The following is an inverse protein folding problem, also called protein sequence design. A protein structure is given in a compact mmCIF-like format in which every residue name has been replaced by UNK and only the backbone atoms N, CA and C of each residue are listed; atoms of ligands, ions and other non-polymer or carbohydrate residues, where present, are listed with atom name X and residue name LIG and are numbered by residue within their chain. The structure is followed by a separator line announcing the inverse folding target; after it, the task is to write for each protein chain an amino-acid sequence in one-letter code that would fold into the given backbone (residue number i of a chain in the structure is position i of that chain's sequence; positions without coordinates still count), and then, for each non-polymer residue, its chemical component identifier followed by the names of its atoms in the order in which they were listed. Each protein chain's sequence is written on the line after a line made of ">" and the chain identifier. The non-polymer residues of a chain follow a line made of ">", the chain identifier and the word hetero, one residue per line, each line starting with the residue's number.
data_IF_095711934968
#
_entry.id   IF_095711934968
#
_cell.length_a   1.000
_cell.length_b   1.000
_cell.length_c   1.000
_cell.angle_alpha   90.00
_cell.angle_beta   90.00
_cell.angle_gamma   90.00
#
_symmetry.space_group_name_H-M   'P 1'
#
loop_
_entity.id
_entity.type
_entity.pdbx_description
1 polymer ?
#
# COMPACT_ATOMS: atom_id res chain seq x y z
N UNK A 1 2.81 -72.19 53.66
CA UNK A 1 3.01 -72.60 52.15
C UNK A 1 2.32 -72.08 51.19
N UNK A 2 1.91 -70.42 50.99
CA UNK A 2 0.64 -70.58 50.39
C UNK A 2 1.25 -70.22 49.04
N UNK A 3 1.22 -70.94 48.04
CA UNK A 3 0.88 -70.57 46.47
C UNK A 3 0.18 -69.42 45.92
N UNK A 4 1.10 -68.24 45.79
CA UNK A 4 -0.11 -67.54 44.82
C UNK A 4 0.28 -67.41 42.94
N UNK A 5 -0.88 -68.06 42.05
CA UNK A 5 -1.26 -68.30 40.76
C UNK A 5 -0.58 -67.23 40.48
N UNK A 6 0.64 -67.50 39.58
CA UNK A 6 0.91 -66.68 38.69
C UNK A 6 -0.48 -66.02 37.59
N UNK A 7 -1.38 -64.96 37.94
CA UNK A 7 -2.07 -64.52 36.54
C UNK A 7 -1.41 -63.17 35.83
N UNK A 8 0.14 -63.82 35.23
CA UNK A 8 1.03 -62.63 34.46
C UNK A 8 1.00 -62.62 33.20
N UNK A 9 0.27 -63.97 32.47
CA UNK A 9 0.53 -63.86 30.60
C UNK A 9 -0.49 -62.91 30.22
N UNK A 10 -1.80 -63.10 30.55
CA UNK A 10 -2.93 -62.49 30.40
C UNK A 10 -2.69 -60.67 30.64
N UNK A 11 -1.96 -60.43 31.90
CA UNK A 11 -2.39 -59.02 32.14
C UNK A 11 -0.84 -58.02 31.32
N UNK A 12 0.24 -58.91 30.96
CA UNK A 12 1.12 -58.74 29.90
C UNK A 12 0.61 -58.24 28.80
N UNK A 13 -0.19 -59.84 27.95
CA UNK A 13 -0.60 -59.73 26.65
C UNK A 13 -1.60 -58.57 26.71
N UNK A 14 -2.41 -57.67 27.47
CA UNK A 14 -3.64 -56.79 27.56
C UNK A 14 -2.77 -55.76 27.40
N UNK A 15 -2.16 -55.41 28.64
CA UNK A 15 -1.29 -53.93 28.55
C UNK A 15 -0.50 -53.63 27.02
N UNK A 16 0.14 -54.79 26.14
CA UNK A 16 0.89 -54.73 25.03
C UNK A 16 -0.11 -54.51 23.90
N UNK A 17 -1.52 -55.36 23.91
CA UNK A 17 -2.64 -54.76 22.88
C UNK A 17 -3.17 -53.18 23.20
N UNK A 18 -3.28 -52.92 24.25
CA UNK A 18 -3.02 -51.35 24.90
C UNK A 18 -2.24 -50.31 24.12
N UNK A 19 -0.91 -50.52 24.23
CA UNK A 19 0.24 -49.85 24.04
C UNK A 19 0.24 -49.72 22.27
N UNK A 20 -0.17 -50.88 21.35
CA UNK A 20 -0.48 -51.35 20.33
C UNK A 20 -1.31 -50.23 19.72
N UNK A 21 -2.27 -50.19 20.26
CA UNK A 21 -3.30 -49.52 19.72
C UNK A 21 -3.46 -48.33 20.30
N UNK A 22 -2.76 -47.69 20.90
CA UNK A 22 -2.68 -46.42 21.02
C UNK A 22 -1.54 -46.05 20.33
N UNK A 23 -0.78 -46.72 19.93
CA UNK A 23 0.66 -46.13 19.02
C UNK A 23 -0.22 -46.25 17.51
N UNK A 24 -0.87 -47.32 17.02
CA UNK A 24 -1.53 -47.11 16.03
C UNK A 24 -2.91 -45.98 15.75
N UNK A 25 -3.27 -45.39 16.86
CA UNK A 25 -4.31 -44.38 16.76
C UNK A 25 -3.60 -42.98 16.84
N UNK A 26 -2.26 -42.91 17.55
CA UNK A 26 -1.59 -41.80 17.39
C UNK A 26 -0.71 -41.58 15.99
N UNK A 27 -0.45 -42.63 15.06
CA UNK A 27 0.28 -42.79 13.74
C UNK A 27 -0.89 -42.45 12.88
N UNK A 28 -2.50 -42.73 13.04
CA UNK A 28 -3.00 -42.33 12.21
C UNK A 28 -3.79 -41.01 12.42
N UNK A 29 -4.09 -40.53 13.76
CA UNK A 29 -3.75 -39.08 13.94
C UNK A 29 -2.97 -38.20 13.26
N UNK A 30 -1.85 -39.07 13.16
CA UNK A 30 -0.39 -37.96 12.68
C UNK A 30 -0.68 -37.86 11.42
N UNK A 31 -1.19 -39.10 10.98
CA UNK A 31 -1.39 -39.45 9.14
C UNK A 31 -2.43 -38.70 9.07
N UNK A 32 -3.38 -38.45 9.65
CA UNK A 32 -4.70 -37.89 9.44
C UNK A 32 -4.75 -36.32 9.60
N UNK A 33 -3.76 -35.84 10.47
CA UNK A 33 -3.28 -34.37 10.88
C UNK A 33 -2.75 -34.10 9.43
N UNK A 34 -1.45 -35.00 9.26
CA UNK A 34 -0.92 -34.40 7.82
C UNK A 34 -1.34 -34.47 6.59
N UNK A 35 -2.39 -35.24 6.23
CA UNK A 35 -2.97 -35.20 5.16
C UNK A 35 -4.19 -33.90 5.06
N UNK A 36 -4.61 -33.45 6.27
CA UNK A 36 -5.63 -32.39 6.11
C UNK A 36 -4.96 -31.24 6.39
N UNK A 37 -3.19 -31.22 6.59
CA UNK A 37 -2.60 -30.31 6.49
C UNK A 37 -1.72 -30.01 4.90
N UNK A 38 -1.27 -31.27 4.49
CA UNK A 38 -1.37 -31.04 2.86
C UNK A 38 -2.33 -30.50 1.89
N UNK A 39 -3.80 -31.18 2.50
CA UNK A 39 -4.95 -30.48 1.62
C UNK A 39 -5.26 -28.94 1.82
N UNK A 40 -5.16 -28.42 3.78
CA UNK A 40 -5.37 -26.86 3.32
C UNK A 40 -4.19 -26.12 3.00
N UNK A 41 -2.90 -26.48 2.86
CA UNK A 41 -1.60 -26.47 2.09
C UNK A 41 -1.58 -25.81 0.63
N UNK A 42 -2.19 -27.07 0.18
CA UNK A 42 -2.10 -27.40 -1.34
C UNK A 42 -3.35 -26.52 -2.08
N UNK A 43 -4.45 -26.26 -1.24
CA UNK A 43 -5.61 -25.58 -1.60
C UNK A 43 -5.02 -23.82 -1.21
N UNK A 44 -4.02 -23.51 -0.16
CA UNK A 44 -3.86 -22.23 -0.39
C UNK A 44 -2.99 -21.83 -0.95
N UNK A 45 -2.08 -22.53 -1.61
CA UNK A 45 -1.09 -22.25 -2.75
C UNK A 45 -1.78 -22.37 -4.22
N UNK A 46 -2.15 -23.26 -4.36
CA UNK A 46 -3.23 -23.20 -5.75
C UNK A 46 -3.78 -21.55 -5.90
N UNK A 47 -4.67 -21.43 -4.29
CA UNK A 47 -5.31 -19.97 -4.44
C UNK A 47 -4.34 -18.84 -4.96
N UNK A 48 -3.52 -19.02 -4.03
CA UNK A 48 -2.21 -17.83 -4.55
C UNK A 48 -1.99 -17.68 -5.56
N UNK A 49 -1.59 -18.81 -6.24
CA UNK A 49 -1.12 -19.23 -8.10
C UNK A 49 -2.63 -18.41 -9.11
N UNK A 50 -3.41 -19.03 -8.39
CA UNK A 50 -4.90 -17.81 -9.32
C UNK A 50 -4.58 -16.79 -8.75
N UNK A 51 -4.91 -16.53 -7.99
CA UNK A 51 -4.46 -14.79 -7.32
C UNK A 51 -3.88 -14.21 -8.30
N UNK A 52 -2.10 -14.63 -8.47
CA UNK A 52 -1.34 -14.31 -9.12
C UNK A 52 -1.89 -13.91 -10.47
N UNK A 53 -2.20 -15.16 -11.37
CA UNK A 53 -2.61 -15.28 -12.62
C UNK A 53 -4.32 -14.10 -12.71
N UNK A 54 -4.77 -13.93 -11.97
CA UNK A 54 -5.95 -13.33 -12.37
C UNK A 54 -5.44 -11.32 -11.88
N UNK A 55 -4.27 -11.03 -11.73
CA UNK A 55 -3.96 -10.06 -11.26
C UNK A 55 -4.25 -9.04 -10.52
N UNK A 56 -4.26 -8.20 -10.16
CA UNK A 56 -4.37 -6.99 -8.69
C UNK A 56 -6.02 -6.86 -8.70
N UNK A 57 -6.31 -7.33 -7.62
CA UNK A 57 -7.74 -6.91 -6.60
C UNK A 57 -7.96 -5.90 -6.62
N UNK A 58 -9.81 -5.55 -6.57
CA UNK A 58 -10.04 -3.90 -7.01
C UNK A 58 -9.82 -3.56 -5.98
N UNK A 59 -9.67 -3.28 -4.94
CA UNK A 59 -8.72 -2.95 -3.17
C UNK A 59 -7.14 -2.30 -4.04
N UNK A 60 -6.99 -3.17 -4.22
CA UNK A 60 -5.52 -2.74 -4.50
C UNK A 60 -5.29 -2.33 -6.35
N UNK A 61 -6.11 -2.14 -6.85
CA UNK A 61 -6.20 -1.18 -8.39
C UNK A 61 -6.37 0.25 -7.57
N UNK A 62 -7.28 0.23 -7.01
CA UNK A 62 -7.59 1.25 -6.30
C UNK A 62 -6.64 2.50 -5.68
N UNK A 63 -5.69 1.34 -4.63
CA UNK A 63 -4.86 1.71 -3.90
C UNK A 63 -3.83 2.65 -4.91
N UNK A 64 -3.77 1.46 -5.77
CA UNK A 64 -2.61 1.96 -6.82
C UNK A 64 -2.74 3.20 -7.67
N UNK A 65 -4.05 3.72 -7.80
CA UNK A 65 -4.74 4.86 -8.67
C UNK A 65 -4.29 5.88 -8.09
N UNK A 66 -4.94 5.54 -6.70
CA UNK A 66 -4.63 6.84 -5.53
C UNK A 66 -3.17 7.19 -5.34
N UNK A 67 -2.43 5.99 -5.23
CA UNK A 67 -0.51 6.36 -5.52
C UNK A 67 0.21 6.99 -6.47
N UNK A 68 -0.67 6.67 -7.31
CA UNK A 68 -0.21 7.66 -8.59
C UNK A 68 -0.99 9.13 -8.24
N UNK A 69 -2.16 9.17 -8.37
CA UNK A 69 -2.63 10.35 -7.99
C UNK A 69 -1.81 10.95 -7.34
N UNK A 70 -1.41 10.57 -5.82
CA UNK A 70 -0.90 11.94 -5.15
C UNK A 70 0.90 11.74 -5.56
N UNK A 71 1.30 11.03 -6.15
CA UNK A 71 2.64 11.38 -7.46
C UNK A 71 2.36 12.33 -8.24
N UNK A 72 1.14 12.50 -8.68
CA UNK A 72 1.00 13.46 -9.55
C UNK A 72 0.85 14.78 -8.84
N UNK A 73 -0.10 14.76 -8.03
CA UNK A 73 -0.39 16.10 -6.86
C UNK A 73 1.28 16.61 -6.32
N UNK A 74 2.04 15.59 -5.85
CA UNK A 74 3.57 16.29 -5.51
C UNK A 74 4.34 16.72 -6.22
N UNK A 75 4.94 16.29 -7.72
CA UNK A 75 4.70 17.11 -9.13
C UNK A 75 4.72 18.39 -9.75
N UNK A 76 3.10 18.00 -9.16
CA UNK A 76 2.74 19.46 -9.17
C UNK A 76 3.12 20.44 -8.43
N UNK A 77 3.09 19.99 -6.87
CA UNK A 77 3.69 20.74 -5.92
C UNK A 77 4.60 21.54 -5.85
N UNK A 78 6.00 20.46 -6.56
CA UNK A 78 6.95 20.76 -6.43
C UNK A 78 7.30 21.61 -7.63
N UNK A 79 6.95 21.74 -8.67
CA UNK A 79 6.79 22.54 -10.04
C UNK A 79 6.72 24.09 -9.48
N UNK A 80 4.97 24.25 -8.60
CA UNK A 80 4.73 24.92 -8.01
C UNK A 80 5.46 25.97 -7.02
N UNK A 81 6.65 25.24 -6.39
CA UNK A 81 7.42 25.50 -5.69
C UNK A 81 8.77 26.41 -6.29
N UNK A 82 8.93 25.66 -7.32
CA UNK A 82 9.98 26.09 -8.06
C UNK A 82 9.79 27.16 -8.90
N UNK A 83 8.98 26.94 -10.11
CA UNK A 83 8.66 27.83 -11.03
C UNK A 83 7.80 28.87 -10.57
N UNK A 84 6.48 29.41 -9.58
CA UNK A 84 5.78 29.75 -9.64
C UNK A 84 5.91 30.32 -8.05
N UNK A 85 6.25 29.81 -7.01
CA UNK A 85 6.32 30.49 -5.44
C UNK A 85 7.70 31.63 -5.67
N UNK A 86 8.70 31.77 -6.79
CA UNK A 86 9.70 32.98 -6.66
C UNK A 86 9.35 34.05 -6.96
N UNK A 87 8.28 33.83 -8.05
CA UNK A 87 8.07 34.63 -8.98
C UNK A 87 7.41 35.95 -8.17
N UNK A 88 6.10 34.79 -6.75
CA UNK A 88 5.22 35.76 -6.44
C UNK A 88 5.56 36.52 -4.92
N UNK A 89 7.01 35.71 -4.41
CA UNK A 89 7.66 36.17 -3.09
C UNK A 89 8.26 37.85 -3.26
N UNK A 90 9.07 37.67 -4.85
CA UNK A 90 9.79 38.53 -5.45
C UNK A 90 8.56 39.72 -5.87
N UNK A 91 7.84 39.76 -6.30
CA UNK A 91 6.66 41.04 -6.36
C UNK A 91 7.05 41.30 -7.94
N UNK A 92 6.03 42.05 -8.44
CA UNK A 92 5.87 42.42 -9.80
C UNK A 92 7.28 43.02 -10.37
N UNK A 93 8.27 42.30 -11.21
CA UNK A 93 9.31 42.79 -11.80
C UNK A 93 9.50 44.18 -12.15
N UNK A 94 10.72 44.44 -11.44
CA UNK A 94 11.49 45.96 -11.81
C UNK A 94 10.93 46.66 -12.71
N UNK A 95 10.19 47.80 -13.34
CA UNK A 95 10.74 47.81 -15.01
C UNK A 95 11.88 47.91 -15.43
N UNK A 96 12.38 47.39 -16.32
CA UNK A 96 13.62 47.20 -17.00
C UNK A 96 14.83 45.65 -16.76
N UNK A 97 13.92 44.93 -16.03
CA UNK A 97 14.22 43.82 -15.72
C UNK A 97 13.90 42.62 -16.80
N UNK A 98 14.65 42.00 -17.73
CA UNK A 98 14.65 40.94 -18.44
C UNK A 98 13.44 40.00 -18.31
N UNK A 99 12.00 39.97 -18.66
CA UNK A 99 11.01 38.41 -18.54
C UNK A 99 11.88 37.23 -18.31
N UNK A 100 12.09 36.67 -17.54
CA UNK A 100 12.38 35.10 -17.44
C UNK A 100 11.91 34.36 -18.57
N UNK A 101 12.62 33.49 -19.23
CA UNK A 101 12.58 32.88 -20.71
C UNK A 101 10.97 31.90 -20.70
N UNK A 102 10.83 31.75 -19.39
CA UNK A 102 9.62 30.68 -19.17
C UNK A 102 7.79 31.47 -19.28
N UNK A 103 7.76 32.44 -19.94
CA UNK A 103 6.47 32.87 -20.02
C UNK A 103 5.55 33.45 -18.90
N UNK A 104 4.58 34.05 -18.92
CA UNK A 104 4.03 34.57 -17.34
C UNK A 104 3.42 33.89 -16.48
N UNK A 105 3.87 34.16 -15.16
CA UNK A 105 3.60 33.67 -14.08
C UNK A 105 1.76 32.80 -13.84
N UNK A 106 0.91 33.68 -14.50
CA UNK A 106 -0.83 33.37 -14.51
C UNK A 106 -0.88 32.09 -15.98
N UNK A 107 -0.07 32.00 -16.51
CA UNK A 107 -0.09 30.60 -17.26
C UNK A 107 0.39 29.57 -16.63
N UNK A 108 1.38 29.73 -15.79
CA UNK A 108 1.82 28.33 -15.05
C UNK A 108 0.78 28.12 -13.85
N UNK A 109 0.24 29.08 -13.23
CA UNK A 109 -0.64 29.13 -12.47
C UNK A 109 -1.78 28.47 -12.74
N UNK A 110 -2.25 28.66 -14.11
CA UNK A 110 -3.48 27.93 -14.65
C UNK A 110 -3.42 26.50 -15.28
N UNK A 111 -2.09 26.19 -15.52
CA UNK A 111 -1.38 24.71 -16.30
C UNK A 111 -1.55 24.29 -14.95
N UNK A 112 -0.96 24.52 -13.86
CA UNK A 112 -1.02 23.79 -12.54
C UNK A 112 -2.73 23.58 -12.14
N UNK A 113 -3.37 24.56 -12.14
CA UNK A 113 -5.06 24.20 -11.85
C UNK A 113 -5.32 23.10 -12.86
N UNK A 114 -5.14 23.29 -13.48
CA UNK A 114 -5.59 22.44 -14.65
C UNK A 114 -5.32 20.97 -15.14
N UNK A 115 -3.86 20.90 -14.31
CA UNK A 115 -3.36 19.02 -14.28
C UNK A 115 -4.04 18.92 -12.79
N UNK A 116 -4.19 19.97 -11.62
CA UNK A 116 -4.84 19.34 -10.58
C UNK A 116 -6.46 18.88 -10.86
N UNK A 117 -6.91 19.41 -11.80
CA UNK A 117 -8.20 19.04 -11.78
C UNK A 117 -8.68 17.72 -12.92
N UNK A 118 -7.37 17.90 -13.73
CA UNK A 118 -7.15 16.49 -14.36
C UNK A 118 -6.74 15.16 -13.50
N UNK A 119 -6.18 15.49 -12.78
CA UNK A 119 -5.96 13.90 -11.30
C UNK A 119 -6.88 14.13 -10.82
N UNK A 120 -8.16 14.94 -10.27
CA UNK A 120 -9.40 14.83 -9.52
C UNK A 120 -10.56 14.38 -10.82
N UNK A 121 -10.18 14.26 -11.72
CA UNK A 121 -11.16 13.92 -12.57
C UNK A 121 -11.21 12.26 -13.24
N UNK A 122 -9.65 11.83 -13.17
CA UNK A 122 -9.26 10.75 -13.18
C UNK A 122 -9.53 10.19 -11.95
N UNK A 123 -9.79 10.00 -11.11
CA UNK A 123 -10.27 9.78 -9.47
C UNK A 123 -11.83 9.42 -9.29
N UNK A 124 -12.89 10.37 -10.35
CA UNK A 124 -13.48 9.94 -10.27
C UNK A 124 -14.95 11.04 -9.00
N UNK A 125 -13.83 12.13 -8.66
CA UNK A 125 -14.68 13.12 -8.41
C UNK A 125 -15.31 14.20 -8.61
N UNK A 126 -16.02 14.31 -8.43
CA UNK A 126 -17.23 14.83 -9.30
C UNK A 126 -17.62 16.71 -8.65
N UNK A 127 -16.54 17.29 -8.11
CA UNK A 127 -16.50 18.43 -7.77
C UNK A 127 -17.74 19.08 -6.44
N UNK A 128 -17.09 19.05 -5.53
CA UNK A 128 -16.75 19.71 -4.02
C UNK A 128 -15.68 19.43 -3.19
N UNK A 129 -14.97 19.53 -3.07
CA UNK A 129 -13.70 20.06 -2.14
C UNK A 129 -14.05 20.83 -1.40
N UNK A 130 -14.16 20.16 -0.25
CA UNK A 130 -14.59 21.09 1.03
C UNK A 130 -13.38 22.28 1.30
N UNK A 131 -13.59 23.47 1.81
CA UNK A 131 -12.79 24.44 1.67
C UNK A 131 -11.91 24.31 2.97
N UNK A 132 -10.86 24.07 2.64
CA UNK A 132 -9.46 24.12 3.67
C UNK A 132 -8.95 25.69 3.63
N UNK A 133 -9.19 26.53 4.83
CA UNK A 133 -8.66 27.58 4.74
C UNK A 133 -7.07 27.31 5.52
N UNK A 134 -5.88 27.80 5.34
CA UNK A 134 -5.91 28.74 4.66
C UNK A 134 -4.43 28.82 3.72
N UNK A 135 -4.54 29.57 2.96
CA UNK A 135 -3.29 30.66 2.31
C UNK A 135 -3.30 32.59 2.51
N UNK A 136 -2.22 32.63 2.91
CA UNK A 136 -2.13 33.99 1.67
C UNK A 136 -0.85 33.64 1.48
N UNK A 137 -0.52 32.87 1.00
CA UNK A 137 1.04 32.43 0.68
C UNK A 137 2.40 32.37 1.23
N UNK A 138 2.14 31.42 2.54
CA UNK A 138 2.68 30.88 2.87
C UNK A 138 4.00 29.58 2.12
N UNK A 139 4.23 28.59 2.71
CA UNK A 139 5.01 27.64 2.01
C UNK A 139 3.97 27.11 1.45
N UNK A 140 4.37 26.53 0.09
CA UNK A 140 3.74 25.48 -0.57
C UNK A 140 3.33 24.41 -0.28
N UNK A 141 1.99 23.85 0.00
CA UNK A 141 1.65 22.39 0.59
C UNK A 141 2.38 20.96 0.27
N UNK A 142 2.93 20.95 1.19
CA UNK A 142 3.95 19.98 1.03
C UNK A 142 3.38 18.11 1.54
N UNK A 143 3.80 17.00 0.74
CA UNK A 143 2.83 15.66 1.27
C UNK A 143 4.36 14.66 1.62
N UNK A 144 5.30 15.79 1.80
CA UNK A 144 6.46 14.98 2.09
C UNK A 144 6.84 15.47 3.58
N UNK A 145 5.86 15.91 4.50
CA UNK A 145 5.96 16.18 5.85
C UNK A 145 4.60 16.33 6.51
N UNK A 146 3.47 15.26 5.88
CA UNK A 146 2.32 15.39 6.37
C UNK A 146 2.26 14.23 7.44
N UNK A 147 1.93 14.34 8.54
CA UNK A 147 1.70 13.30 9.63
C UNK A 147 0.21 12.41 9.38
N UNK A 148 -0.37 12.27 8.52
CA UNK A 148 -1.45 11.87 8.06
C UNK A 148 -0.55 10.58 7.03
N UNK A 149 -0.07 10.98 6.06
CA UNK A 149 0.64 10.84 4.82
C UNK A 149 1.76 9.57 6.06
N UNK A 150 2.48 9.85 6.73
CA UNK A 150 3.26 9.05 7.18
C UNK A 150 2.52 7.74 8.33
N UNK A 151 1.34 8.26 8.76
CA UNK A 151 0.73 7.06 9.54
C UNK A 151 -0.13 5.63 8.33
N UNK A 152 -0.18 6.57 7.56
CA UNK A 152 -0.80 5.53 6.14
C UNK A 152 0.47 4.88 5.64
N UNK A 153 1.78 5.50 5.70
CA UNK A 153 2.49 4.87 4.78
C UNK A 153 3.24 3.73 5.69
N UNK A 154 3.55 3.90 7.24
CA UNK A 154 3.68 2.43 8.10
C UNK A 154 2.46 1.84 8.02
N UNK A 155 1.12 2.12 8.56
CA UNK A 155 0.05 1.04 7.93
C UNK A 155 0.27 -0.23 7.03
N UNK A 156 0.73 0.48 5.90
CA UNK A 156 0.34 0.20 4.66
C UNK A 156 2.04 -0.96 4.64
N UNK A 157 3.39 -0.59 4.90
CA UNK A 157 4.43 -1.19 4.99
C UNK A 157 4.46 -2.58 6.32
N UNK A 158 2.95 -2.40 8.06
CA UNK A 158 3.04 -3.61 8.24
C UNK A 158 2.02 -4.01 7.52
N UNK A 159 1.01 -3.78 6.58
CA UNK A 159 0.25 -4.71 6.11
C UNK A 159 0.70 -5.43 4.86
N UNK A 160 2.21 -5.43 4.78
CA UNK A 160 2.64 -5.67 3.10
C UNK A 160 3.67 -6.58 4.15
N UNK A 161 4.31 -6.45 5.12
CA UNK A 161 4.90 -7.20 5.99
C UNK A 161 4.33 -8.11 6.13
N UNK A 162 2.88 -8.25 6.91
CA UNK A 162 2.30 -9.39 7.34
C UNK A 162 1.70 -10.04 6.13
N UNK A 163 1.65 -9.80 5.00
CA UNK A 163 0.91 -10.53 4.22
C UNK A 163 2.06 -11.64 3.16
N UNK A 164 3.57 -10.76 3.58
CA UNK A 164 4.50 -11.59 2.62
C UNK A 164 4.94 -12.57 3.98
N UNK A 165 4.94 -12.41 5.17
CA UNK A 165 5.02 -13.81 6.16
C UNK A 165 4.61 -14.94 6.54
N UNK A 166 2.74 -14.08 5.68
CA UNK A 166 1.60 -15.12 5.83
C UNK A 166 1.97 -15.86 4.69
N UNK A 167 2.14 -15.28 3.33
CA UNK A 167 2.78 -16.41 1.98
C UNK A 167 3.51 -17.12 2.23
N UNK A 168 5.24 -16.47 2.93
CA UNK A 168 6.02 -17.21 3.15
C UNK A 168 5.87 -18.62 3.71
N UNK A 169 5.01 -18.39 5.39
CA UNK A 169 4.84 -19.60 6.00
C UNK A 169 4.14 -20.74 4.60
N UNK A 170 3.54 -20.25 3.81
CA UNK A 170 2.54 -21.34 3.16
C UNK A 170 3.48 -21.68 1.92
N UNK A 171 4.23 -21.29 1.57
CA UNK A 171 5.20 -21.68 0.65
C UNK A 171 6.12 -22.55 1.24
N UNK A 172 7.08 -22.31 2.85
CA UNK A 172 7.92 -22.81 2.87
C UNK A 172 6.97 -24.40 3.91
N UNK A 173 5.85 -24.16 4.29
CA UNK A 173 4.78 -25.78 4.52
C UNK A 173 4.62 -26.18 3.29
N UNK A 174 4.63 -26.11 1.90
CA UNK A 174 4.14 -26.48 0.37
C UNK A 174 5.99 -27.36 0.34
N UNK A 175 6.73 -26.57 0.60
CA UNK A 175 7.92 -27.30 0.07
C UNK A 175 8.34 -28.75 1.62
N UNK A 176 7.98 -28.51 2.55
CA UNK A 176 8.27 -29.52 3.35
C UNK A 176 7.25 -30.17 3.38
N UNK A 177 6.13 -30.37 2.77
CA UNK A 177 5.15 -31.42 2.99
C UNK A 177 5.50 -31.98 1.41
N UNK A 178 5.71 -31.29 0.51
CA UNK A 178 6.14 -32.05 -0.89
C UNK A 178 4.36 -31.82 -1.54
N UNK A 179 3.67 -30.57 -1.53
CA UNK A 179 2.39 -30.04 -1.61
C UNK A 179 2.72 -29.44 -3.15
N UNK A 180 1.67 -29.44 -4.07
CA UNK A 180 1.46 -28.54 -5.37
C UNK A 180 2.20 -28.09 -6.14
N UNK A 181 2.19 -28.07 -7.13
CA UNK A 181 2.76 -27.75 -8.28
C UNK A 181 3.80 -27.12 -8.14
N UNK A 182 5.09 -27.84 -8.79
CA UNK A 182 6.62 -27.16 -8.76
C UNK A 182 6.71 -25.97 -9.38
N UNK A 183 5.87 -25.51 -10.54
CA UNK A 183 5.65 -23.89 -11.21
C UNK A 183 4.83 -23.44 -10.39
N UNK A 184 3.94 -23.73 -10.35
CA UNK A 184 3.22 -22.80 -8.94
C UNK A 184 3.73 -22.50 -7.90
N UNK A 185 4.67 -22.88 -7.15
CA UNK A 185 5.91 -22.82 -5.76
C UNK A 185 6.73 -21.58 -6.28
N UNK A 186 7.03 -21.93 -7.26
CA UNK A 186 8.01 -20.97 -7.86
C UNK A 186 7.53 -19.57 -8.15
N UNK A 187 6.74 -19.58 -8.62
CA UNK A 187 5.83 -18.40 -9.20
C UNK A 187 5.53 -17.64 -7.62
N UNK A 188 4.96 -18.04 -6.82
CA UNK A 188 4.51 -17.70 -5.93
C UNK A 188 5.72 -17.27 -4.87
N UNK A 189 6.64 -17.97 -4.58
CA UNK A 189 7.78 -17.40 -4.22
C UNK A 189 8.86 -16.60 -5.14
N UNK A 190 8.36 -16.44 -6.38
CA UNK A 190 8.87 -15.36 -7.04
C UNK A 190 8.38 -14.08 -6.77
N UNK A 191 7.22 -14.11 -7.09
CA UNK A 191 6.45 -12.59 -6.38
C UNK A 191 6.70 -11.95 -4.81
N UNK A 192 6.65 -13.15 -3.98
CA UNK A 192 7.12 -12.24 -3.06
C UNK A 192 8.72 -12.15 -2.51
N UNK A 193 9.76 -12.62 -3.41
CA UNK A 193 10.38 -12.13 -3.16
C UNK A 193 10.26 -10.40 -4.25
N UNK A 194 10.24 -10.25 -5.02
CA UNK A 194 9.80 -9.27 -5.94
C UNK A 194 8.64 -7.83 -4.56
N UNK A 195 7.87 -9.00 -4.00
CA UNK A 195 6.97 -7.82 -3.18
C UNK A 195 8.05 -7.58 -1.80
N UNK A 196 9.22 -8.62 -1.36
CA UNK A 196 9.68 -7.96 -0.44
C UNK A 196 10.82 -6.98 -0.74
N UNK A 197 11.69 -7.20 -1.74
CA UNK A 197 12.36 -5.53 -2.68
C UNK A 197 11.75 -4.58 -2.59
N UNK A 198 10.42 -4.57 -3.19
CA UNK A 198 9.33 -3.43 -3.16
C UNK A 198 9.25 -2.77 -1.59
N UNK A 199 9.15 -3.78 -0.49
CA UNK A 199 8.42 -3.63 0.99
C UNK A 199 10.34 -2.90 1.41
N UNK A 200 11.40 -3.21 1.64
CA UNK A 200 12.93 -2.67 1.35
C UNK A 200 13.14 -1.07 1.04
N UNK A 201 12.47 -0.94 -0.16
CA UNK A 201 12.93 -0.42 -1.36
C UNK A 201 11.70 1.18 -0.86
N UNK A 202 10.51 0.93 -0.22
CA UNK A 202 9.59 1.49 0.51
C UNK A 202 10.11 1.82 1.74
N UNK A 203 10.82 1.31 2.69
CA UNK A 203 10.99 1.23 3.83
C UNK A 203 12.30 2.51 3.70
N UNK A 204 13.46 2.34 3.18
CA UNK A 204 14.65 2.95 2.58
C UNK A 204 13.68 4.22 2.15
N UNK A 205 12.78 4.60 1.09
CA UNK A 205 12.09 6.21 0.68
C UNK A 205 11.60 7.00 2.13
N UNK A 206 10.87 5.85 2.91
CA UNK A 206 9.94 5.99 4.11
C UNK A 206 11.10 6.79 4.87
N UNK A 207 12.28 6.71 5.30
CA UNK A 207 13.40 6.72 5.90
C UNK A 207 14.49 7.82 5.33
N UNK A 208 14.26 8.53 4.39
CA UNK A 208 14.71 9.14 3.33
C UNK A 208 13.57 10.59 3.64
N UNK A 209 12.60 10.95 4.39
CA UNK A 209 11.30 11.47 4.06
C UNK A 209 10.80 11.55 3.01
N UNK A 210 10.82 10.57 1.84
CA UNK A 210 9.92 10.36 0.43
C UNK A 210 9.17 9.41 0.69
N UNK A 211 7.79 9.93 1.75
CA UNK A 211 6.59 9.33 1.79
C UNK A 211 5.71 9.30 0.06
N UNK A 212 5.63 10.07 0.03
CA UNK A 212 5.22 9.62 -1.38
C UNK A 212 5.84 8.91 -2.70
N UNK A 213 6.75 8.87 -2.39
CA UNK A 213 7.37 7.52 -3.22
C UNK A 213 7.62 6.30 -2.60
N UNK A 214 7.47 5.88 -1.16
CA UNK A 214 7.46 5.22 -0.60
C UNK A 214 6.16 4.13 -0.89
N UNK A 215 4.79 5.46 -0.64
CA UNK A 215 3.49 4.73 -0.34
C UNK A 215 3.25 4.33 -2.27
N UNK A 216 4.09 4.85 -3.47
CA UNK A 216 3.63 4.49 -4.51
C UNK A 216 4.56 3.07 -4.85
N UNK A 217 5.60 2.84 -4.36
CA UNK A 217 6.14 1.45 -4.45
C UNK A 217 5.68 0.28 -3.35
N UNK A 218 4.72 0.70 -2.50
CA UNK A 218 4.29 -0.18 -1.43
C UNK A 218 2.82 -0.44 -2.87
N UNK A 219 1.93 0.53 -3.03
CA UNK A 219 0.82 0.41 -3.59
C UNK A 219 1.02 -0.41 -5.03
N UNK A 220 2.40 -0.67 -5.34
CA UNK A 220 2.57 -1.26 -6.45
C UNK A 220 3.14 -2.52 -5.89
N UNK A 221 3.13 -2.94 -4.87
CA UNK A 221 3.94 -4.54 -4.01
C UNK A 221 2.57 -5.37 -4.61
N UNK A 222 3.03 -6.60 -5.22
CA UNK A 222 1.74 -7.61 -5.41
C UNK A 222 2.43 -8.60 -5.10
N UNK A 223 1.07 -9.21 -3.68
CA UNK A 223 1.35 -10.05 -2.77
C UNK A 223 0.57 -11.16 -3.27
N UNK A 224 0.58 -12.40 -2.98
CA UNK A 224 -0.04 -13.77 -3.82
C UNK A 224 -1.33 -13.84 -2.61
N UNK A 225 -1.53 -12.77 -1.77
CA UNK A 225 -2.46 -13.49 -0.61
C UNK A 225 -4.02 -13.52 -1.24
N UNK A 226 -4.71 -14.14 -1.09
CA UNK A 226 -5.71 -13.88 -1.62
C UNK A 226 -7.04 -12.98 -0.57
N UNK A 227 -7.77 -12.57 -1.33
CA UNK A 227 -8.69 -11.52 -0.18
C UNK A 227 -9.96 -12.79 0.21
N UNK A 228 -10.06 -13.70 -0.27
CA UNK A 228 -11.01 -14.57 0.50
C UNK A 228 -10.28 -15.53 1.37
N UNK A 229 -11.18 -15.72 2.49
CA UNK A 229 -10.70 -16.55 3.67
C UNK A 229 -9.90 -16.21 4.77
N UNK A 230 -9.04 -16.41 5.87
CA UNK A 230 -8.63 -16.20 6.84
C UNK A 230 -6.86 -16.73 6.57
N UNK A 231 -6.12 -15.63 6.26
CA UNK A 231 -5.73 -14.41 6.60
C UNK A 231 -6.62 -13.38 6.18
N UNK A 232 -6.58 -13.75 4.56
CA UNK A 232 -6.99 -12.43 3.58
C UNK A 232 -8.38 -11.62 3.80
N UNK A 233 -9.06 -12.00 4.77
CA UNK A 233 -10.69 -11.14 5.34
C UNK A 233 -9.94 -10.24 6.05
N UNK A 234 -8.76 -9.96 6.94
CA UNK A 234 -7.97 -8.89 8.32
C UNK A 234 -7.71 -8.22 7.03
N UNK A 235 -6.34 -8.40 6.34
CA UNK A 235 -5.85 -7.94 5.47
C UNK A 235 -6.60 -7.01 4.78
N UNK A 236 -7.83 -7.53 3.70
CA UNK A 236 -8.84 -6.95 2.91
C UNK A 236 -9.57 -5.61 3.43
N UNK A 237 -9.99 -5.47 4.74
CA UNK A 237 -9.99 -4.51 5.85
C UNK A 237 -9.06 -3.40 5.97
N UNK A 238 -7.99 -3.93 6.07
CA UNK A 238 -6.75 -2.86 6.47
C UNK A 238 -6.25 -1.80 4.85
N UNK A 239 -6.42 -2.78 3.90
CA UNK A 239 -6.19 -1.88 2.63
C UNK A 239 -7.70 -1.05 2.29
N UNK A 240 -8.47 -1.88 2.49
CA UNK A 240 -9.96 -0.66 1.83
C UNK A 240 -9.71 0.68 3.26
N UNK A 241 -8.74 0.43 4.19
CA UNK A 241 -9.03 1.52 5.43
C UNK A 241 -7.98 2.62 5.18
N UNK A 242 -7.05 1.88 4.39
CA UNK A 242 -5.63 2.76 3.94
C UNK A 242 -6.05 3.08 2.82
N UNK A 243 -6.57 2.88 1.88
CA UNK A 243 -6.91 3.28 0.34
C UNK A 243 -8.18 4.39 0.70
N UNK A 244 -9.26 4.14 1.85
CA UNK A 244 -9.92 5.45 2.37
C UNK A 244 -9.17 6.77 2.51
N UNK A 245 -8.30 6.42 3.42
CA UNK A 245 -7.49 7.19 4.14
C UNK A 245 -6.51 7.67 2.90
N UNK A 246 -5.57 7.12 2.05
CA UNK A 246 -5.22 7.93 1.03
C UNK A 246 -5.83 8.90 -0.16
N UNK A 247 -7.34 8.52 -0.11
CA UNK A 247 -7.89 9.31 -0.75
C UNK A 247 -8.37 10.38 -0.09
N UNK A 248 -8.71 10.90 1.19
CA UNK A 248 -8.91 11.99 2.11
C UNK A 248 -7.97 12.84 1.81
N UNK A 249 -6.67 12.16 2.10
CA UNK A 249 -5.52 12.60 2.14
C UNK A 249 -4.51 13.51 0.55
N UNK A 250 -5.22 12.67 -0.11
CA UNK A 250 -5.10 12.98 -1.65
C UNK A 250 -6.53 14.46 -2.17
N UNK A 251 -7.47 13.90 -1.80
CA UNK A 251 -8.28 15.33 -1.67
C UNK A 251 -7.85 16.09 -0.93
N UNK A 252 -7.78 16.19 0.59
CA UNK A 252 -7.10 17.36 0.85
C UNK A 252 -6.22 18.41 0.49
N UNK A 253 -4.84 17.45 -0.06
CA UNK A 253 -3.85 18.15 -0.24
C UNK A 253 -4.11 18.79 -1.85
N UNK A 254 -5.02 18.46 -2.43
CA UNK A 254 -5.60 18.60 -3.72
C UNK A 254 -6.49 20.25 -3.64
N UNK A 255 -6.80 20.22 -2.40
CA UNK A 255 -7.87 21.38 -1.74
C UNK A 255 -7.11 22.52 -1.40
N UNK A 256 -6.07 22.24 -0.66
CA UNK A 256 -4.74 23.02 -0.33
C UNK A 256 -3.86 23.98 -1.62
N UNK A 257 -3.80 22.81 -2.25
CA UNK A 257 -3.02 23.62 -3.21
C UNK A 257 -3.74 24.44 -4.23
N UNK A 258 -5.08 23.87 -4.69
CA UNK A 258 -5.97 24.48 -5.43
C UNK A 258 -6.18 25.72 -4.36
N UNK A 259 -6.22 26.20 -3.51
CA UNK A 259 -6.68 27.49 -2.32
C UNK A 259 -4.72 28.26 -2.41
N UNK A 260 -3.92 27.55 -2.58
CA UNK A 260 -3.10 28.13 -2.40
C UNK A 260 -2.42 28.74 -4.37
N UNK A 261 -2.72 28.10 -5.52
CA UNK A 261 -2.84 28.93 -6.53
C UNK A 261 -3.90 29.56 -6.77
N UNK A 262 -4.79 29.74 -6.18
CA UNK A 262 -5.85 30.74 -5.99
C UNK A 262 -5.84 32.07 -5.73
N UNK A 263 -5.06 31.90 -4.41
CA UNK A 263 -3.74 33.08 -4.12
C UNK A 263 -2.97 33.60 -4.80
N UNK A 264 -2.46 32.82 -5.07
CA UNK A 264 -1.02 32.76 -6.49
C UNK A 264 -1.93 33.74 -7.83
N UNK A 265 -2.91 33.08 -7.95
CA UNK A 265 -3.55 34.56 -9.04
C UNK A 265 -3.85 35.65 -8.76
N UNK A 266 -4.76 35.96 -7.25
CA UNK A 266 -4.77 36.90 -7.46
C UNK A 266 -4.02 37.81 -7.05
N UNK A 267 -2.48 37.54 -6.39
CA UNK A 267 -1.08 38.43 -6.37
C UNK A 267 -1.14 38.85 -7.96
N UNK A 268 -0.73 37.55 -8.99
CA UNK A 268 -0.33 37.95 -9.88
C UNK A 268 -1.84 38.54 -11.21
N UNK A 269 -3.26 38.99 -10.32
CA UNK A 269 -3.80 39.65 -11.41
C UNK A 269 -3.23 41.30 -12.07
N UNK A 270 -3.35 41.85 -12.67
CA UNK A 270 -3.03 43.12 -13.37
C UNK A 270 -4.05 44.03 -12.53
N UNK A 271 -3.09 45.00 -11.56
CA UNK A 271 -3.86 45.99 -10.66
C UNK A 271 -4.49 46.34 -12.02
N UNK A 272 -5.96 46.66 -10.99
CA UNK A 272 -7.47 47.16 -12.25
C UNK A 272 -6.81 48.68 -12.27
N UNK A 273 -6.11 49.92 -12.88
CA UNK A 273 -6.43 50.81 -13.45
C UNK A 273 -5.65 51.71 -11.94
N UNK A 274 -4.72 52.73 -12.46
CA UNK A 274 -4.36 53.84 -11.82
C UNK A 274 -3.49 54.09 -11.99
N UNK A 275 -3.32 54.85 -13.64
CA UNK A 275 -2.65 55.65 -13.97
C UNK A 275 -3.38 57.00 -15.30
N UNK A 276 -2.99 58.29 -14.72
CA UNK A 276 -3.40 59.54 -14.97
C UNK A 276 -4.68 59.88 -14.97
N UNK A 277 -4.85 60.63 -14.13
CA UNK A 277 -5.01 61.97 -14.78
C UNK A 277 -4.48 63.18 -13.05
#
# INVERSE_FOLDING_TARGET
>A
MTTWPLAVPETVAALIGITVLIMAASVLAVRRHRRLQRQVIGEALEGMADRLAAGPAAAAREQRAIAVALADQHRVAARVDDEIRPHILSGPAKPGTTRPAGGRPIDHIAAAVDDLRAIGRRRGETGATPPVRGSALGPVPDLESSPELQEVCEAMLTTLTDRIRQANAVVLMAVALEVGDEKARARVAGSLRDADVRRQEAEALAGKGRLVAAVHRIAHAETPVPEGGVPGEATRRDVLRQASALRLIAAGHAAELLGWLADARTRCAPEKGGSAA
#
